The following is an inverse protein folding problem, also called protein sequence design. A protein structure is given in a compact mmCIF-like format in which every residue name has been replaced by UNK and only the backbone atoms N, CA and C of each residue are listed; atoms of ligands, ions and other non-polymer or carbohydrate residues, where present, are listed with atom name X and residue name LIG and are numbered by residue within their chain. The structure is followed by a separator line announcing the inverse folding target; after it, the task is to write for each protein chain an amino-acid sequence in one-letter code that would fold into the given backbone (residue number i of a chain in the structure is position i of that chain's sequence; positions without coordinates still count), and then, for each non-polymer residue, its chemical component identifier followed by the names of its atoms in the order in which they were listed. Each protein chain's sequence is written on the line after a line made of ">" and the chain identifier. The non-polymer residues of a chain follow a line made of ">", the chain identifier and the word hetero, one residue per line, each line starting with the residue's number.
data_IF_941091520435
#
_entry.id   IF_941091520435
#
_cell.length_a   1.000
_cell.length_b   1.000
_cell.length_c   1.000
_cell.angle_alpha   90.00
_cell.angle_beta   90.00
_cell.angle_gamma   90.00
#
_symmetry.space_group_name_H-M   'P 1'
#
loop_
_entity.id
_entity.type
_entity.pdbx_description
1 polymer ?
#
# COMPACT_ATOMS: atom_id res chain seq x y z
N UNK A 1 -1.41 -25.70 41.87
CA UNK A 1 -0.32 -24.33 40.58
C UNK A 1 -0.14 -25.24 40.01
N UNK A 2 0.98 -26.08 40.31
CA UNK A 2 1.63 -26.80 39.30
C UNK A 2 1.18 -27.31 37.91
N UNK A 3 -0.19 -27.94 38.14
CA UNK A 3 -0.62 -28.89 36.98
C UNK A 3 -1.56 -28.15 36.06
N UNK A 4 -1.69 -26.69 36.62
CA UNK A 4 -2.06 -25.96 35.74
C UNK A 4 -1.17 -24.92 34.76
N UNK A 5 -0.29 -24.90 35.11
CA UNK A 5 0.96 -24.34 34.48
C UNK A 5 1.76 -25.53 33.11
N UNK A 6 1.30 -26.99 33.63
CA UNK A 6 1.78 -28.17 33.10
C UNK A 6 0.55 -28.19 31.64
N UNK A 7 -0.55 -28.34 32.17
CA UNK A 7 -1.72 -28.18 31.10
C UNK A 7 -1.36 -26.62 30.35
N UNK A 8 -1.16 -25.78 30.75
CA UNK A 8 -0.94 -24.35 29.42
C UNK A 8 -0.12 -24.44 29.11
N UNK A 9 1.30 -24.96 29.43
CA UNK A 9 2.54 -25.20 28.72
C UNK A 9 2.19 -26.07 27.13
N UNK A 10 1.94 -27.38 27.66
CA UNK A 10 1.20 -28.32 26.76
C UNK A 10 0.41 -27.74 25.93
N UNK A 11 -0.42 -27.02 26.11
CA UNK A 11 -1.37 -26.18 25.53
C UNK A 11 -1.43 -25.77 24.23
N UNK A 12 -0.15 -24.72 24.74
CA UNK A 12 0.33 -23.85 23.79
C UNK A 12 2.05 -24.14 23.63
N UNK A 13 2.06 -25.23 23.06
CA UNK A 13 2.87 -26.55 22.34
C UNK A 13 2.47 -27.13 21.60
N UNK A 14 1.03 -27.55 21.40
CA UNK A 14 0.23 -27.83 20.57
C UNK A 14 -0.46 -27.16 19.99
N UNK A 15 -0.51 -25.59 20.14
CA UNK A 15 -1.09 -24.37 19.12
C UNK A 15 0.02 -24.26 18.40
N UNK A 16 1.31 -23.97 19.19
CA UNK A 16 2.48 -24.13 18.32
C UNK A 16 2.87 -24.99 16.85
N UNK A 17 2.59 -26.37 17.41
CA UNK A 17 2.92 -27.21 16.47
C UNK A 17 1.64 -27.37 15.40
N UNK A 18 0.36 -26.94 15.61
CA UNK A 18 -1.03 -26.67 15.14
C UNK A 18 -0.24 -25.31 13.61
N UNK A 19 -0.29 -24.37 13.88
CA UNK A 19 0.36 -23.26 13.81
C UNK A 19 1.26 -23.28 12.56
N UNK A 20 2.34 -24.21 12.88
CA UNK A 20 3.56 -24.30 11.87
C UNK A 20 2.87 -25.23 11.08
N UNK A 21 2.52 -26.02 10.86
CA UNK A 21 1.51 -27.01 10.10
C UNK A 21 0.79 -26.56 9.14
N UNK A 22 -0.36 -25.48 9.89
CA UNK A 22 -0.45 -24.41 8.58
C UNK A 22 0.04 -23.79 7.83
N UNK A 23 1.24 -22.61 8.53
CA UNK A 23 2.19 -22.51 8.16
C UNK A 23 3.06 -22.97 6.53
N UNK A 24 3.22 -23.85 6.76
CA UNK A 24 3.55 -24.77 6.18
C UNK A 24 2.88 -25.36 4.84
N UNK A 25 1.64 -26.01 4.69
CA UNK A 25 0.61 -26.21 3.80
C UNK A 25 0.17 -24.94 3.36
N UNK A 26 -0.13 -23.45 3.99
CA UNK A 26 0.10 -22.38 3.57
C UNK A 26 1.27 -21.90 2.12
N UNK A 27 2.46 -22.28 2.59
CA UNK A 27 3.64 -22.35 1.71
C UNK A 27 3.53 -23.20 0.86
N UNK A 28 3.18 -24.79 1.05
CA UNK A 28 2.91 -25.54 -0.11
C UNK A 28 1.81 -25.40 -1.08
N UNK A 29 0.87 -24.69 -0.03
CA UNK A 29 -0.42 -23.97 -1.76
C UNK A 29 0.03 -23.18 -1.80
N UNK A 30 0.81 -22.16 -2.23
CA UNK A 30 1.26 -20.74 -2.35
C UNK A 30 2.57 -21.63 -3.35
N UNK A 31 3.08 -22.69 -2.92
CA UNK A 31 4.61 -23.18 -4.25
C UNK A 31 3.30 -23.61 -4.98
N UNK A 32 2.21 -24.92 -4.81
CA UNK A 32 1.57 -24.99 -6.00
C UNK A 32 0.98 -23.83 -7.04
N UNK A 33 0.16 -23.33 -6.57
CA UNK A 33 -0.40 -21.93 -7.19
C UNK A 33 0.72 -21.62 -7.89
N UNK A 34 2.04 -20.91 -7.55
CA UNK A 34 3.22 -20.73 -8.16
C UNK A 34 3.25 -22.08 -9.30
N UNK A 35 3.65 -22.91 -9.01
CA UNK A 35 3.75 -24.23 -9.88
C UNK A 35 3.10 -24.11 -10.89
N UNK A 36 1.71 -24.31 -10.97
CA UNK A 36 0.56 -24.07 -11.77
C UNK A 36 0.65 -23.21 -12.84
N UNK A 37 1.24 -21.70 -11.76
CA UNK A 37 0.90 -20.51 -12.74
C UNK A 37 1.94 -20.48 -14.13
N UNK A 38 3.39 -21.22 -13.71
CA UNK A 38 4.31 -21.49 -14.58
C UNK A 38 4.54 -22.34 -15.37
N UNK A 39 3.42 -23.56 -14.98
CA UNK A 39 2.88 -24.80 -16.08
C UNK A 39 2.03 -24.26 -17.30
N UNK A 40 0.59 -23.42 -16.11
CA UNK A 40 0.10 -22.56 -17.26
C UNK A 40 0.91 -21.40 -18.74
N UNK A 41 1.78 -20.74 -17.83
CA UNK A 41 2.78 -19.95 -18.66
C UNK A 41 4.02 -20.80 -19.65
N UNK A 42 3.86 -22.06 -19.33
CA UNK A 42 4.99 -22.92 -20.15
C UNK A 42 3.81 -23.50 -21.24
N UNK A 43 2.44 -23.85 -20.69
CA UNK A 43 1.57 -24.56 -21.66
C UNK A 43 1.31 -23.31 -22.93
N UNK A 44 1.02 -21.95 -22.35
CA UNK A 44 0.83 -20.85 -23.42
C UNK A 44 2.13 -20.85 -24.28
N UNK A 45 3.73 -21.15 -23.86
CA UNK A 45 4.82 -20.58 -24.33
C UNK A 45 5.00 -22.11 -25.11
N UNK A 46 4.38 -23.14 -25.10
CA UNK A 46 4.30 -24.56 -26.46
C UNK A 46 4.22 -24.33 -27.63
N UNK A 47 2.59 -23.50 -27.37
CA UNK A 47 1.89 -23.35 -28.72
C UNK A 47 1.96 -22.21 -29.70
N UNK A 48 2.75 -20.91 -28.90
CA UNK A 48 3.48 -20.16 -30.35
C UNK A 48 5.07 -19.30 -29.75
N UNK A 49 5.30 -19.56 -30.99
CA UNK A 49 6.88 -19.09 -30.69
C UNK A 49 7.06 -17.83 -30.08
N UNK A 50 7.35 -17.09 -29.37
CA UNK A 50 8.16 -15.83 -28.33
C UNK A 50 8.11 -14.42 -29.18
N UNK A 51 8.44 -14.77 -30.30
CA UNK A 51 8.61 -13.37 -31.57
C UNK A 51 7.11 -13.04 -31.59
N UNK A 52 6.26 -13.73 -31.59
CA UNK A 52 4.89 -12.98 -32.26
C UNK A 52 3.85 -12.49 -30.74
N UNK A 53 4.79 -12.25 -29.84
CA UNK A 53 3.82 -11.32 -28.87
C UNK A 53 4.95 -11.31 -28.03
N UNK A 54 5.89 -10.20 -28.17
CA UNK A 54 7.12 -9.52 -27.19
C UNK A 54 6.52 -9.01 -26.39
N UNK A 55 5.64 -8.05 -26.32
CA UNK A 55 4.73 -6.91 -24.81
C UNK A 55 4.30 -8.03 -24.07
N UNK A 56 3.38 -9.58 -24.33
CA UNK A 56 3.02 -10.06 -23.41
C UNK A 56 3.89 -11.00 -22.73
N UNK A 57 5.41 -11.30 -23.45
CA UNK A 57 6.35 -12.11 -22.50
C UNK A 57 7.52 -10.76 -21.41
N UNK A 58 7.50 -9.36 -21.91
CA UNK A 58 7.97 -8.18 -21.33
C UNK A 58 6.91 -7.98 -19.99
N UNK A 59 5.59 -8.17 -19.96
CA UNK A 59 4.57 -7.89 -19.34
C UNK A 59 4.62 -8.83 -18.26
N UNK A 60 4.89 -9.96 -18.34
CA UNK A 60 4.58 -11.71 -17.73
C UNK A 60 6.33 -11.57 -16.85
N UNK A 61 7.18 -10.77 -17.62
CA UNK A 61 8.14 -10.73 -16.69
C UNK A 61 8.48 -9.50 -15.60
N UNK A 62 7.64 -8.48 -15.71
CA UNK A 62 7.49 -7.17 -15.01
C UNK A 62 6.63 -7.90 -14.13
N UNK A 63 5.52 -8.76 -14.06
CA UNK A 63 4.43 -8.88 -13.16
C UNK A 63 5.41 -9.93 -12.38
N UNK A 64 6.00 -10.94 -12.73
CA UNK A 64 6.62 -11.35 -11.75
C UNK A 64 7.50 -11.04 -11.23
N UNK A 65 8.50 -10.48 -11.86
CA UNK A 65 9.27 -9.65 -10.99
C UNK A 65 8.85 -8.88 -9.75
N UNK A 66 7.93 -8.27 -9.91
CA UNK A 66 7.30 -7.44 -8.91
C UNK A 66 6.41 -8.09 -7.96
N UNK A 67 5.94 -9.63 -8.28
CA UNK A 67 5.27 -9.79 -7.47
C UNK A 67 6.39 -10.70 -6.28
N UNK A 68 7.60 -11.32 -7.23
CA UNK A 68 8.70 -12.27 -6.18
C UNK A 68 9.23 -11.06 -5.16
N UNK A 69 9.85 -9.98 -6.07
CA UNK A 69 10.83 -9.04 -5.19
C UNK A 69 10.54 -8.65 -4.14
N UNK A 70 9.14 -8.18 -3.75
CA UNK A 70 8.61 -8.28 -2.11
C UNK A 70 8.95 -9.01 -1.03
N UNK A 71 8.80 -10.40 -1.42
CA UNK A 71 8.93 -11.47 -0.90
C UNK A 71 10.13 -11.85 -0.52
N UNK A 72 10.90 -11.83 -1.50
CA UNK A 72 12.65 -11.73 -1.10
C UNK A 72 13.13 -10.65 -0.32
N UNK A 73 12.78 -9.70 -0.22
CA UNK A 73 13.12 -8.70 0.63
C UNK A 73 12.63 -8.54 2.44
N UNK A 74 11.09 -9.47 2.45
CA UNK A 74 10.61 -9.73 3.27
C UNK A 74 11.13 -10.52 4.92
N UNK A 75 11.68 -10.99 4.18
CA UNK A 75 12.32 -12.23 5.29
C UNK A 75 13.56 -11.73 5.91
N UNK A 76 14.11 -10.38 6.20
CA UNK A 76 15.25 -10.54 6.84
C UNK A 76 15.22 -8.77 7.51
N UNK A 77 16.11 -8.07 8.44
CA UNK A 77 16.87 -7.05 9.13
C UNK A 77 16.92 -5.66 7.95
N UNK A 78 16.28 -4.46 7.97
CA UNK A 78 16.12 -3.54 7.00
C UNK A 78 17.75 -3.49 6.16
N UNK A 79 18.21 -3.39 6.64
CA UNK A 79 19.78 -3.64 5.68
C UNK A 79 19.66 -5.02 4.69
N UNK A 80 19.01 -5.72 4.87
CA UNK A 80 19.37 -6.69 3.70
C UNK A 80 17.93 -5.95 2.70
N UNK A 81 16.93 -5.27 2.63
CA UNK A 81 16.27 -4.80 1.56
C UNK A 81 17.70 -4.13 0.32
N UNK A 82 18.40 -3.02 0.91
CA UNK A 82 19.42 -2.48 0.77
C UNK A 82 19.98 -3.44 -0.46
N UNK A 83 20.52 -5.04 0.51
CA UNK A 83 21.40 -5.73 -0.26
C UNK A 83 20.73 -5.89 -1.39
N UNK A 84 19.45 -7.08 -1.11
CA UNK A 84 18.35 -7.42 -2.07
C UNK A 84 17.90 -6.79 -4.01
N UNK A 85 18.00 -5.83 -3.35
CA UNK A 85 17.77 -4.35 -4.39
C UNK A 85 18.77 -4.57 -5.13
N UNK A 86 20.03 -3.96 -4.49
CA UNK A 86 21.66 -4.11 -4.69
C UNK A 86 21.81 -5.73 -6.03
N UNK A 87 21.28 -6.62 -5.45
CA UNK A 87 22.23 -7.62 -6.02
C UNK A 87 21.05 -7.90 -7.17
N UNK A 88 19.19 -7.26 -7.30
CA UNK A 88 18.71 -7.58 -8.25
C UNK A 88 19.10 -6.57 -9.47
N UNK A 89 19.71 -5.23 -9.26
CA UNK A 89 20.24 -4.16 -10.12
C UNK A 89 21.57 -4.68 -10.78
N UNK A 90 22.31 -5.83 -10.42
CA UNK A 90 24.25 -5.91 -10.33
C UNK A 90 23.50 -7.44 -11.69
N UNK A 91 22.48 -8.06 -11.35
CA UNK A 91 21.84 -9.11 -12.07
C UNK A 91 21.41 -8.36 -13.27
N UNK A 92 20.34 -7.27 -12.65
CA UNK A 92 19.96 -7.88 -14.36
C UNK A 92 21.18 -6.58 -15.33
N UNK A 93 22.06 -5.57 -14.69
CA UNK A 93 23.37 -5.40 -15.34
C UNK A 93 23.70 -6.40 -15.77
N UNK A 94 24.36 -8.08 -15.57
CA UNK A 94 24.85 -8.71 -15.98
C UNK A 94 23.97 -9.57 -17.01
N UNK A 95 22.87 -9.71 -16.59
CA UNK A 95 21.52 -10.18 -17.92
C UNK A 95 21.82 -9.72 -19.21
N UNK A 96 21.75 -8.06 -18.90
CA UNK A 96 21.43 -7.21 -20.00
C UNK A 96 23.27 -7.29 -20.73
N UNK A 97 24.38 -7.49 -20.02
CA UNK A 97 25.58 -7.50 -20.88
C UNK A 97 25.60 -8.72 -21.42
N UNK A 98 25.33 -10.18 -20.96
CA UNK A 98 25.04 -11.38 -21.52
C UNK A 98 24.09 -11.27 -22.83
N UNK A 99 22.67 -10.58 -22.92
CA UNK A 99 22.27 -9.97 -23.86
C UNK A 99 23.17 -9.29 -25.04
N UNK A 100 23.90 -8.47 -24.68
CA UNK A 100 24.73 -7.97 -25.54
C UNK A 100 25.49 -9.13 -26.52
N UNK A 101 26.24 -9.54 -26.19
CA UNK A 101 27.30 -10.59 -26.05
C UNK A 101 26.18 -12.16 -27.46
N UNK A 102 25.13 -12.02 -26.82
CA UNK A 102 24.84 -12.98 -27.60
C UNK A 102 23.89 -12.59 -28.50
N UNK A 103 23.48 -11.12 -28.65
CA UNK A 103 23.05 -10.77 -29.88
C UNK A 103 24.42 -10.34 -30.75
N UNK A 104 25.44 -10.01 -30.48
CA UNK A 104 26.73 -10.42 -31.28
C UNK A 104 27.27 -11.80 -31.92
N UNK A 105 26.28 -12.66 -30.79
CA UNK A 105 26.90 -14.15 -31.98
C UNK A 105 25.63 -14.69 -32.49
N UNK A 106 24.45 -14.23 -32.86
CA UNK A 106 23.44 -14.30 -33.73
C UNK A 106 22.46 -15.24 -32.91
N UNK A 107 22.59 -15.54 -31.29
CA UNK A 107 21.57 -16.04 -31.16
C UNK A 107 20.50 -15.18 -29.96
N UNK A 108 19.28 -15.50 -31.08
CA UNK A 108 18.41 -14.11 -31.09
C UNK A 108 17.43 -14.56 -29.41
N UNK A 109 17.31 -16.02 -29.63
CA UNK A 109 16.71 -17.00 -28.79
C UNK A 109 17.08 -16.17 -27.03
N UNK A 110 18.46 -17.17 -27.12
CA UNK A 110 19.30 -16.66 -25.43
C UNK A 110 19.41 -14.93 -25.57
N UNK A 111 19.31 -14.32 -26.16
CA UNK A 111 19.52 -13.15 -26.02
C UNK A 111 18.13 -12.28 -25.92
N UNK A 112 16.88 -12.89 -26.24
CA UNK A 112 15.16 -12.27 -25.63
C UNK A 112 15.74 -13.43 -24.13
N UNK A 113 15.89 -14.33 -24.34
CA UNK A 113 15.89 -15.19 -22.48
C UNK A 113 17.00 -13.91 -21.46
N UNK A 114 17.73 -13.62 -21.97
CA UNK A 114 18.03 -12.78 -21.13
C UNK A 114 18.19 -11.43 -20.84
N UNK A 115 17.55 -10.87 -21.83
CA UNK A 115 16.26 -9.27 -21.89
C UNK A 115 15.44 -9.64 -20.93
N UNK A 116 14.34 -10.57 -20.84
CA UNK A 116 13.58 -10.45 -19.93
C UNK A 116 13.60 -10.69 -18.61
N UNK A 117 14.95 -11.84 -18.37
CA UNK A 117 15.55 -12.17 -17.39
C UNK A 117 16.24 -10.63 -16.63
N UNK A 118 16.99 -9.22 -17.24
CA UNK A 118 16.92 -8.35 -17.02
C UNK A 118 15.54 -7.25 -16.57
N UNK A 119 14.93 -7.19 -17.20
CA UNK A 119 13.43 -6.83 -17.16
C UNK A 119 13.11 -7.01 -15.60
N UNK A 120 12.83 -8.39 -16.03
CA UNK A 120 12.56 -8.87 -14.43
C UNK A 120 13.12 -8.49 -13.31
N UNK A 121 14.38 -8.69 -13.14
CA UNK A 121 15.12 -8.34 -11.69
C UNK A 121 15.17 -6.40 -12.00
N UNK A 122 15.30 -5.94 -12.99
CA UNK A 122 14.74 -4.42 -13.13
C UNK A 122 13.49 -4.08 -12.45
N UNK A 123 12.39 -5.01 -12.79
CA UNK A 123 11.44 -4.50 -11.85
C UNK A 123 11.18 -5.17 -10.23
N UNK A 124 11.62 -6.15 -10.22
CA UNK A 124 11.78 -6.91 -8.60
C UNK A 124 12.70 -5.82 -8.10
N UNK A 125 14.01 -4.81 -8.59
CA UNK A 125 14.73 -4.13 -7.77
C UNK A 125 13.97 -3.06 -7.15
N UNK A 126 12.88 -2.71 -8.59
CA UNK A 126 12.39 -1.21 -8.15
C UNK A 126 11.25 -1.78 -7.32
N UNK A 127 10.26 -2.69 -7.08
CA UNK A 127 9.31 -3.39 -6.46
C UNK A 127 10.06 -2.77 -5.01
N UNK A 128 11.07 -3.76 -4.31
CA UNK A 128 11.39 -3.77 -3.10
C UNK A 128 11.98 -2.37 -2.89
N UNK A 129 12.26 -1.73 -3.39
CA UNK A 129 12.72 -0.21 -3.13
C UNK A 129 11.63 0.52 -3.37
N UNK A 130 10.45 0.50 -4.03
CA UNK A 130 9.34 1.48 -3.42
C UNK A 130 8.86 1.22 -2.27
N UNK A 131 8.74 -0.14 -1.95
CA UNK A 131 8.15 -1.13 -0.88
C UNK A 131 8.75 -0.65 0.65
N UNK A 132 10.55 -0.87 0.74
CA UNK A 132 10.66 -0.92 1.89
C UNK A 132 11.87 0.39 1.77
N UNK A 133 12.15 1.26 0.73
CA UNK A 133 12.66 2.58 0.84
C UNK A 133 12.26 3.73 0.78
N UNK A 134 11.51 4.03 2.53
CA UNK A 134 11.55 5.61 2.83
C UNK A 134 12.98 6.06 3.36
N UNK A 135 12.70 7.06 3.31
CA UNK A 135 13.58 8.54 3.80
C UNK A 135 13.94 8.64 5.12
N UNK A 136 15.36 8.65 5.29
CA UNK A 136 15.81 8.76 6.85
C UNK A 136 14.67 10.10 7.63
N UNK A 137 14.61 10.91 7.22
CA UNK A 137 13.79 12.06 7.56
C UNK A 137 12.50 11.82 7.89
N UNK A 138 11.98 10.33 7.65
CA UNK A 138 10.77 10.26 7.49
C UNK A 138 9.51 10.34 8.95
N UNK A 139 8.80 10.94 8.67
CA UNK A 139 8.13 11.26 10.47
C UNK A 139 7.75 9.83 10.97
N UNK A 140 7.36 9.23 10.12
CA UNK A 140 7.25 7.37 10.97
C UNK A 140 8.52 7.26 12.05
N UNK A 141 9.92 7.35 11.41
CA UNK A 141 10.91 7.07 12.34
C UNK A 141 10.80 7.80 13.81
N UNK A 142 10.40 9.13 13.59
CA UNK A 142 10.14 9.78 14.84
C UNK A 142 8.83 9.72 15.80
N UNK A 143 8.05 8.76 15.26
CA UNK A 143 6.78 7.89 16.20
C UNK A 143 6.93 6.73 16.42
N UNK A 144 6.31 6.72 17.84
CA UNK A 144 6.28 5.19 18.13
C UNK A 144 5.23 4.63 17.78
N UNK A 145 4.82 3.30 18.34
CA UNK A 145 3.69 2.68 17.70
C UNK A 145 2.59 2.70 19.14
N UNK A 146 3.06 3.52 19.74
CA UNK A 146 1.90 3.81 21.04
C UNK A 146 2.21 5.66 20.86
N UNK A 147 0.56 5.75 20.81
CA UNK A 147 0.09 7.07 20.79
C UNK A 147 0.35 7.92 21.29
N UNK A 148 1.08 9.23 20.68
CA UNK A 148 1.76 10.47 21.37
C UNK A 148 1.36 11.47 20.57
N UNK A 149 1.34 12.68 21.21
CA UNK A 149 1.18 13.95 20.80
C UNK A 149 1.84 14.62 19.78
N UNK A 150 1.51 15.05 18.44
CA UNK A 150 2.32 15.45 17.47
C UNK A 150 1.71 16.77 16.70
N UNK A 151 2.18 17.61 16.36
CA UNK A 151 2.10 18.31 15.36
C UNK A 151 2.79 18.30 14.15
N UNK A 152 2.26 18.65 13.51
CA UNK A 152 3.02 18.60 11.54
C UNK A 152 2.63 19.37 10.98
N UNK A 153 3.14 19.75 10.00
CA UNK A 153 2.96 20.86 9.20
C UNK A 153 3.20 20.29 7.73
N UNK A 154 2.30 20.05 6.64
CA UNK A 154 2.59 19.43 5.57
C UNK A 154 1.87 19.96 4.16
N UNK A 155 1.40 19.41 3.16
CA UNK A 155 0.70 19.52 2.14
C UNK A 155 -0.59 18.34 1.62
N UNK A 156 -1.56 18.99 1.48
CA UNK A 156 -2.89 17.86 1.45
C UNK A 156 -2.20 17.47 0.26
N UNK A 157 -2.38 16.46 0.19
CA UNK A 157 -2.02 15.68 -0.96
C UNK A 157 -3.35 15.04 -1.40
N UNK A 158 -4.02 14.21 -0.63
CA UNK A 158 -5.77 13.34 -1.00
C UNK A 158 -6.55 14.64 0.06
N UNK A 159 -7.40 14.89 -0.76
CA UNK A 159 -8.63 15.90 -0.25
C UNK A 159 -9.35 14.99 0.75
N UNK A 160 -9.76 15.56 2.05
CA UNK A 160 -10.62 14.89 2.91
C UNK A 160 -11.34 14.02 2.37
N UNK A 161 -11.92 12.70 2.79
CA UNK A 161 -13.21 11.87 2.25
C UNK A 161 -13.56 11.96 3.59
N UNK A 162 -15.25 10.78 3.63
CA UNK A 162 -15.62 10.36 4.77
C UNK A 162 -15.19 9.45 4.68
N UNK A 163 -14.99 8.51 6.20
CA UNK A 163 -14.91 6.88 6.43
C UNK A 163 -16.09 6.64 6.34
N UNK A 164 -16.48 5.61 5.45
CA UNK A 164 -18.30 4.81 5.70
C UNK A 164 -17.55 3.42 6.69
N UNK A 165 -17.32 4.06 7.94
CA UNK A 165 -17.18 2.73 8.49
C UNK A 165 -18.34 2.13 8.66
N UNK A 166 -18.73 0.49 8.94
CA UNK A 166 -19.74 -0.23 9.25
C UNK A 166 -20.56 -0.26 10.36
N UNK A 167 -21.76 0.30 9.93
CA UNK A 167 -22.68 0.66 11.12
C UNK A 167 -22.78 -0.12 12.11
N UNK A 168 -22.32 -1.38 12.29
CA UNK A 168 -22.13 -2.05 13.46
C UNK A 168 -21.05 -2.49 13.48
N UNK A 169 -20.13 -2.28 14.74
CA UNK A 169 -19.11 -2.35 15.37
C UNK A 169 -19.02 -4.05 15.96
N UNK A 170 -18.52 -5.05 15.58
CA UNK A 170 -18.45 -6.18 15.91
C UNK A 170 -18.52 -6.57 17.39
N UNK A 171 -17.98 -5.50 18.31
CA UNK A 171 -18.48 -5.77 19.57
C UNK A 171 -19.67 -5.12 19.97
N UNK A 172 -20.21 -4.48 19.44
CA UNK A 172 -21.74 -4.04 20.33
C UNK A 172 -21.31 -3.01 20.86
N UNK A 173 -20.40 -2.11 20.38
CA UNK A 173 -20.11 -0.83 21.17
C UNK A 173 -20.90 0.19 20.39
N UNK A 174 -20.49 1.31 21.16
CA UNK A 174 -21.15 2.90 20.53
C UNK A 174 -21.00 3.16 18.78
N UNK A 175 -22.15 3.48 18.18
CA UNK A 175 -22.13 3.80 17.22
C UNK A 175 -20.58 4.84 17.04
N UNK A 176 -19.54 4.42 15.80
CA UNK A 176 -18.39 5.07 16.18
C UNK A 176 -18.89 6.52 15.36
N UNK A 177 -18.25 7.67 15.74
CA UNK A 177 -18.49 8.83 15.25
C UNK A 177 -18.33 8.97 13.53
N UNK A 178 -18.70 9.95 12.96
CA UNK A 178 -18.36 9.98 11.64
C UNK A 178 -17.38 11.02 11.79
N UNK A 179 -16.30 9.91 10.74
CA UNK A 179 -14.59 10.45 10.71
C UNK A 179 -14.46 11.05 9.12
N UNK A 180 -13.60 11.47 8.95
CA UNK A 180 -12.85 11.86 7.62
C UNK A 180 -11.42 11.91 7.45
N UNK A 181 -10.74 11.15 6.51
CA UNK A 181 -9.52 11.06 6.67
C UNK A 181 -8.90 12.28 5.48
N UNK A 182 -7.91 12.44 5.47
CA UNK A 182 -6.85 13.51 4.49
C UNK A 182 -5.63 12.68 4.31
N UNK A 183 -5.31 12.42 3.02
CA UNK A 183 -3.21 12.28 3.30
C UNK A 183 -2.74 13.54 3.31
N UNK A 184 -1.77 13.88 3.84
CA UNK A 184 -0.52 14.87 4.37
C UNK A 184 0.56 14.33 3.76
N UNK A 185 1.30 14.93 2.92
CA UNK A 185 2.74 15.17 2.23
C UNK A 185 3.48 16.22 3.43
N UNK A 186 4.24 14.93 4.85
CA UNK A 186 4.70 15.98 5.99
C UNK A 186 6.03 16.39 5.56
N UNK A 187 6.17 18.29 6.08
CA UNK A 187 7.43 18.90 5.44
C UNK A 187 8.28 19.35 6.69
N UNK A 188 7.63 19.41 7.76
CA UNK A 188 7.99 19.87 9.40
C UNK A 188 6.95 19.33 10.37
N UNK A 189 7.99 18.61 11.40
CA UNK A 189 7.16 18.27 12.68
C UNK A 189 7.66 18.87 13.62
N UNK A 190 7.16 19.40 14.49
CA UNK A 190 7.27 20.01 16.21
C UNK A 190 8.10 18.93 17.47
N UNK A 191 8.92 19.41 17.79
CA UNK A 191 9.37 18.25 18.43
C UNK A 191 9.92 19.80 19.88
N UNK A 192 8.97 19.49 20.90
CA UNK A 192 8.73 20.70 22.03
C UNK A 192 8.96 22.15 21.44
N UNK A 193 9.57 23.32 21.52
CA UNK A 193 9.20 24.99 21.00
C UNK A 193 10.29 24.64 19.21
N UNK A 194 10.51 23.82 19.24
CA UNK A 194 11.14 23.88 17.90
C UNK A 194 10.94 22.99 16.43
N UNK A 195 10.67 23.71 15.57
CA UNK A 195 9.96 23.05 14.03
C UNK A 195 11.43 21.97 13.43
N UNK A 196 11.91 21.19 13.09
CA UNK A 196 12.35 20.00 12.73
C UNK A 196 12.03 19.66 11.22
N UNK A 197 12.53 19.41 10.00
CA UNK A 197 12.54 19.13 8.90
C UNK A 197 12.52 17.59 8.71
N UNK A 198 10.91 16.99 8.29
CA UNK A 198 10.44 15.75 8.25
C UNK A 198 9.82 15.53 6.79
N UNK A 199 9.64 14.41 6.20
CA UNK A 199 9.13 13.84 5.08
C UNK A 199 7.98 13.07 5.22
N UNK A 200 7.25 12.20 4.09
CA UNK A 200 6.96 11.24 4.29
C UNK A 200 5.68 11.94 3.88
N UNK A 201 4.57 10.63 4.08
CA UNK A 201 3.00 11.06 4.06
C UNK A 201 2.42 10.09 5.35
N UNK A 202 1.51 11.57 6.24
CA UNK A 202 0.83 10.84 7.21
C UNK A 202 -0.88 10.75 6.94
N UNK A 203 -1.67 9.93 7.06
CA UNK A 203 -2.96 9.18 7.32
C UNK A 203 -3.53 10.37 8.47
N UNK A 204 -4.54 11.28 8.08
CA UNK A 204 -5.20 12.54 9.25
C UNK A 204 -6.36 11.82 9.09
N UNK A 205 -6.56 11.09 10.39
CA UNK A 205 -7.98 10.77 10.16
C UNK A 205 -8.93 11.96 11.58
N UNK A 206 -9.69 12.43 11.15
CA UNK A 206 -10.32 13.20 11.95
C UNK A 206 -12.14 13.31 12.06
N UNK A 207 -12.43 13.03 13.34
CA UNK A 207 -13.27 12.91 14.09
C UNK A 207 -14.53 14.00 13.18
N UNK A 208 -15.48 13.80 13.29
CA UNK A 208 -16.26 14.57 12.89
C UNK A 208 -16.85 14.80 11.08
N UNK A 209 -17.27 16.43 10.75
CA UNK A 209 -17.22 16.23 9.63
C UNK A 209 -15.93 16.41 8.83
N UNK A 210 -16.16 16.21 7.30
CA UNK A 210 -14.55 16.42 6.66
C UNK A 210 -14.25 17.91 6.84
N UNK A 211 -12.99 18.52 7.33
CA UNK A 211 -12.58 19.75 7.22
C UNK A 211 -12.72 20.75 5.28
N UNK A 212 -13.10 21.89 5.40
CA UNK A 212 -13.15 22.47 4.25
C UNK A 212 -11.45 22.48 3.62
N UNK A 213 -10.71 21.65 3.16
CA UNK A 213 -9.75 21.54 2.93
C UNK A 213 -9.49 20.79 1.50
N UNK A 214 -9.02 21.24 0.74
CA UNK A 214 -8.37 20.87 -0.42
C UNK A 214 -7.26 20.17 -0.87
N UNK A 215 -6.78 19.79 -1.75
CA UNK A 215 -5.36 19.34 -2.44
C UNK A 215 -4.80 20.52 -2.74
N UNK A 216 -3.42 20.38 -2.20
CA UNK A 216 -2.10 21.36 -2.18
C UNK A 216 -2.74 22.54 -1.40
N UNK A 217 -3.59 22.60 -0.31
CA UNK A 217 -3.54 23.76 0.66
C UNK A 217 -2.38 23.05 1.62
N UNK A 218 -1.40 23.93 2.43
CA UNK A 218 -0.63 24.21 3.23
C UNK A 218 -1.17 24.11 4.26
N UNK A 219 -1.09 23.04 5.53
CA UNK A 219 -1.72 22.87 6.72
C UNK A 219 -0.91 22.15 7.84
N UNK A 220 -1.81 22.67 9.09
CA UNK A 220 -0.95 22.51 10.73
C UNK A 220 -2.12 21.80 11.22
N UNK A 221 -1.42 20.71 11.52
CA UNK A 221 -2.11 19.67 12.43
C UNK A 221 -2.20 18.86 13.26
N UNK A 222 -2.97 19.27 14.42
CA UNK A 222 -2.93 19.40 16.04
C UNK A 222 -3.10 17.55 16.02
N UNK A 223 -2.61 16.85 16.77
CA UNK A 223 -3.30 15.10 16.51
C UNK A 223 -2.56 14.20 17.60
N UNK A 224 -3.18 13.27 17.04
CA UNK A 224 -2.10 11.94 18.17
C UNK A 224 -1.86 11.74 17.30
N UNK A 225 -0.34 11.47 16.87
CA UNK A 225 0.13 9.89 15.93
C UNK A 225 0.89 8.94 16.31
N UNK A 226 1.10 8.21 15.37
CA UNK A 226 1.13 6.23 15.70
C UNK A 226 1.85 5.78 14.34
N UNK A 227 2.70 5.02 14.86
CA UNK A 227 2.82 4.40 13.56
C UNK A 227 2.63 2.77 13.28
N UNK A 228 1.73 2.65 12.69
CA UNK A 228 1.43 1.24 13.11
C UNK A 228 2.14 0.23 13.02
N UNK A 229 1.70 -0.52 14.10
CA UNK A 229 2.45 -2.25 14.20
C UNK A 229 2.39 -3.06 13.43
N UNK A 230 3.16 -4.60 13.86
CA UNK A 230 3.05 -5.35 12.92
C UNK A 230 1.98 -5.95 13.55
N UNK A 231 1.27 -7.22 12.71
CA UNK A 231 0.39 -7.89 13.22
C UNK A 231 0.70 -8.97 14.73
N UNK A 232 0.01 -9.24 15.61
CA UNK A 232 0.12 -9.42 17.01
C UNK A 232 0.20 -11.09 16.93
N UNK A 233 -0.51 -11.53 15.76
CA UNK A 233 -1.46 -12.59 15.69
C UNK A 233 -1.20 -13.18 14.18
N UNK A 234 -1.30 -14.81 14.06
CA UNK A 234 -0.94 -15.21 13.14
C UNK A 234 -2.67 -14.80 12.25
N UNK A 235 -2.61 -14.69 11.43
CA UNK A 235 -3.78 -14.72 10.24
C UNK A 235 -4.55 -13.37 10.43
N UNK A 236 -3.89 -12.43 11.29
CA UNK A 236 -4.20 -10.77 11.77
C UNK A 236 -3.72 -10.19 10.48
N UNK A 237 -4.77 -8.92 9.58
CA UNK A 237 -4.66 -8.47 8.92
C UNK A 237 -2.86 -7.35 9.55
N UNK A 238 -1.97 -7.24 8.69
CA UNK A 238 -1.20 -6.60 8.75
C UNK A 238 -0.94 -5.07 8.42
N UNK A 239 -1.17 -4.36 9.73
CA UNK A 239 -1.48 -2.73 9.26
C UNK A 239 -0.15 -2.09 8.99
N UNK A 240 1.14 -2.71 8.80
CA UNK A 240 2.26 -2.04 8.88
C UNK A 240 2.49 -2.39 7.43
N UNK A 241 1.87 -3.35 6.54
CA UNK A 241 2.72 -3.64 5.61
C UNK A 241 1.58 -2.86 4.46
N UNK A 242 0.43 -3.21 5.22
CA UNK A 242 -0.36 -1.86 4.30
C UNK A 242 -0.11 -0.53 4.14
N UNK A 243 0.15 -0.07 5.27
CA UNK A 243 1.03 1.31 5.32
C UNK A 243 2.34 1.63 4.62
N UNK A 244 3.42 0.45 4.56
CA UNK A 244 4.29 0.56 3.37
C UNK A 244 3.57 0.47 1.80
N UNK A 245 2.73 -0.15 1.86
CA UNK A 245 2.28 -0.37 0.06
C UNK A 245 1.61 0.61 -0.28
N UNK A 246 0.44 1.79 0.70
CA UNK A 246 0.37 2.97 0.29
C UNK A 246 1.73 4.08 0.22
N UNK A 247 2.71 3.85 1.15
CA UNK A 247 3.74 4.66 1.31
C UNK A 247 3.22 5.84 2.72
N UNK A 248 2.13 5.67 2.96
CA UNK A 248 1.73 6.41 4.35
C UNK A 248 1.92 5.61 6.03
N UNK A 249 3.34 5.67 6.04
CA UNK A 249 3.82 5.03 7.62
C UNK A 249 3.41 5.47 8.77
N UNK A 250 2.79 6.65 8.83
CA UNK A 250 2.30 7.69 9.89
C UNK A 250 0.65 7.85 9.56
N UNK A 251 0.17 7.61 11.04
CA UNK A 251 -1.79 7.82 11.12
C UNK A 251 -1.43 8.91 12.18
N UNK A 252 -2.32 10.23 12.11
CA UNK A 252 -2.41 11.03 13.11
C UNK A 252 -4.28 11.39 12.79
N UNK A 253 -4.22 10.95 14.57
CA UNK A 253 -5.46 11.72 14.87
C UNK A 253 -6.09 12.75 15.58
N UNK A 254 -7.27 13.42 14.95
CA UNK A 254 -7.33 14.84 15.39
C UNK A 254 -8.87 14.25 15.81
N UNK A 255 -9.14 15.04 16.97
CA UNK A 255 -10.01 14.55 17.93
C UNK A 255 -11.12 15.59 17.25
N UNK A 256 -11.08 17.05 16.36
CA UNK A 256 -12.23 17.77 15.59
C UNK A 256 -11.44 18.35 14.43
N UNK A 257 -12.08 18.51 13.81
CA UNK A 257 -11.82 19.25 12.52
C UNK A 257 -10.89 20.73 12.77
N UNK A 258 -11.58 21.54 14.17
CA UNK A 258 -10.63 22.50 13.88
C UNK A 258 -9.13 22.00 14.61
N UNK A 259 -9.05 21.22 15.06
CA UNK A 259 -7.17 20.30 15.14
C UNK A 259 -6.68 21.07 13.66
N UNK A 260 -6.77 21.23 12.32
CA UNK A 260 -6.37 21.10 11.18
C UNK A 260 -6.84 22.30 10.85
N UNK A 261 -5.86 23.31 10.73
CA UNK A 261 -6.11 25.01 10.12
C UNK A 261 -5.01 25.08 9.03
N UNK A 262 -5.52 25.75 7.84
CA UNK A 262 -4.73 26.09 6.75
C UNK A 262 -4.21 27.07 6.98
N UNK A 263 -2.67 26.82 6.61
CA UNK A 263 -1.74 27.74 6.26
C UNK A 263 -1.83 28.87 5.68
N UNK A 264 -1.65 27.83 4.16
CA UNK A 264 -1.94 28.55 2.50
C UNK A 264 -2.65 27.91 1.99
N UNK A 265 -3.27 28.60 1.08
CA UNK A 265 -3.93 27.91 -0.25
C UNK A 265 -3.14 27.52 -1.14
N UNK A 266 -3.61 26.18 -1.92
CA UNK A 266 -2.74 26.31 -3.12
C UNK A 266 -2.98 27.15 -4.28
N UNK A 267 -2.12 27.41 -5.07
CA UNK A 267 -1.79 28.41 -6.08
C UNK A 267 -3.36 27.78 -7.16
N UNK A 268 -3.55 29.16 -7.92
CA UNK A 268 -4.41 28.75 -8.60
C UNK A 268 -4.99 28.10 -10.17
N UNK A 269 -3.70 27.62 -10.22
CA UNK A 269 -2.64 27.10 -11.57
C UNK A 269 -2.38 25.69 -10.66
N UNK A 270 -2.47 25.30 -9.60
CA UNK A 270 -1.91 23.88 -8.86
C UNK A 270 -2.79 22.68 -9.90
N UNK A 271 -2.17 22.01 -10.27
CA UNK A 271 -2.87 20.51 -10.70
C UNK A 271 -3.50 19.76 -9.69
N UNK A 272 -3.32 19.60 -9.23
CA UNK A 272 -3.27 19.00 -7.44
C UNK A 272 -4.79 19.78 -7.65
N UNK A 273 -5.26 20.53 -7.05
CA UNK A 273 -6.32 21.45 -6.80
C UNK A 273 -6.98 21.95 -8.49
N UNK A 274 -6.71 21.78 -9.49
CA UNK A 274 -7.54 21.59 -10.73
C UNK A 274 -8.12 19.93 -10.80
N UNK A 275 -7.38 19.22 -10.32
CA UNK A 275 -8.21 17.75 -10.73
C UNK A 275 -8.56 17.22 -9.57
N UNK A 276 -8.46 17.60 -8.40
CA UNK A 276 -9.89 18.06 -7.27
C UNK A 276 -11.24 18.57 -7.91
N UNK A 277 -10.81 19.25 -8.48
CA UNK A 277 -11.93 20.49 -8.79
C UNK A 277 -12.78 19.82 -9.74
N UNK A 278 -11.82 18.90 -10.78
CA UNK A 278 -12.86 18.13 -11.68
C UNK A 278 -13.08 16.95 -11.38
N UNK A 279 -13.05 16.56 -9.81
CA UNK A 279 -13.62 15.06 -9.42
C UNK A 279 -14.75 15.61 -8.98
N UNK A 280 -14.40 16.67 -7.94
CA UNK A 280 -15.95 17.25 -7.31
C UNK A 280 -17.01 17.59 -8.18
N UNK A 281 -16.50 18.26 -8.76
CA UNK A 281 -17.62 19.07 -10.33
C UNK A 281 -17.91 17.60 -10.89
N UNK A 282 -17.17 16.62 -11.70
CA UNK A 282 -17.60 15.29 -11.99
C UNK A 282 -18.92 14.53 -11.10
N UNK A 283 -18.27 14.63 -9.58
CA UNK A 283 -19.40 13.70 -8.28
C UNK A 283 -20.54 14.64 -8.69
N UNK A 284 -20.70 15.94 -8.23
CA UNK A 284 -21.72 16.93 -8.36
C UNK A 284 -22.49 16.63 -9.53
N UNK A 285 -21.87 16.37 -10.98
CA UNK A 285 -23.08 16.21 -11.90
C UNK A 285 -23.61 14.73 -12.40
N UNK A 286 -22.71 13.86 -11.71
CA UNK A 286 -23.16 12.47 -11.67
C UNK A 286 -24.50 12.21 -10.76
N UNK A 287 -24.01 12.95 -9.34
CA UNK A 287 -25.39 13.08 -8.54
C UNK A 287 -26.17 13.85 -8.88
N UNK A 288 -26.44 14.99 -9.96
CA UNK A 288 -27.73 15.72 -10.36
C UNK A 288 -28.49 14.15 -11.42
N UNK A 289 -27.61 13.70 -11.93
CA UNK A 289 -27.81 12.68 -13.84
C UNK A 289 -28.49 11.43 -13.06
N UNK A 290 -27.41 11.17 -12.32
CA UNK A 290 -27.62 9.61 -11.86
C UNK A 290 -28.38 8.89 -11.38
N UNK A 291 -29.00 10.04 -9.97
CA UNK A 291 -29.90 9.53 -9.18
C UNK A 291 -29.37 8.71 -8.02
N UNK A 292 -30.21 7.47 -7.30
CA UNK A 292 -29.75 6.50 -7.19
C UNK A 292 -28.13 5.66 -7.16
N UNK A 293 -28.02 5.50 -8.16
CA UNK A 293 -26.64 4.74 -9.01
C UNK A 293 -25.58 6.11 -9.54
N UNK A 294 -25.80 7.20 -8.72
CA UNK A 294 -24.35 8.26 -8.72
C UNK A 294 -23.54 7.82 -7.77
N UNK A 295 -23.38 6.87 -6.67
CA UNK A 295 -22.77 6.29 -6.33
C UNK A 295 -21.49 5.29 -6.74
N UNK A 296 -22.04 4.74 -7.64
CA UNK A 296 -21.47 3.65 -8.49
C UNK A 296 -20.88 4.34 -9.47
N UNK A 297 -21.48 4.84 -10.34
CA UNK A 297 -21.03 6.07 -11.17
C UNK A 297 -19.91 6.73 -10.97
N UNK A 298 -20.06 7.28 -9.75
CA UNK A 298 -18.55 8.03 -9.20
C UNK A 298 -17.43 6.88 -9.14
N UNK A 299 -17.81 6.01 -8.67
CA UNK A 299 -17.17 5.05 -8.18
C UNK A 299 -15.76 4.32 -9.70
N UNK A 300 -17.03 3.97 -10.40
CA UNK A 300 -16.41 3.49 -12.12
C UNK A 300 -15.60 4.89 -12.64
N UNK A 301 -16.31 5.82 -12.42
CA UNK A 301 -15.33 7.08 -13.15
C UNK A 301 -14.09 7.82 -12.80
N UNK A 302 -14.82 8.20 -11.22
CA UNK A 302 -14.09 9.04 -10.96
C UNK A 302 -13.00 8.04 -9.51
N UNK A 303 -13.48 7.31 -9.38
CA UNK A 303 -12.50 6.30 -8.71
C UNK A 303 -13.21 6.57 -7.36
N UNK A 304 -14.01 7.29 -6.53
CA UNK A 304 -14.88 7.52 -5.38
C UNK A 304 -16.07 6.89 -4.95
N UNK A 305 -15.28 6.19 -3.53
CA UNK A 305 -16.25 5.49 -3.51
C UNK A 305 -17.26 5.72 -1.89
N UNK A 306 -17.34 6.89 -2.21
CA UNK A 306 -17.77 7.42 -1.07
C UNK A 306 -19.10 7.45 -0.51
N UNK A 307 -19.94 7.01 -1.96
CA UNK A 307 -20.97 7.48 -2.35
C UNK A 307 -21.37 5.91 -2.30
N UNK A 308 -20.86 4.49 -2.12
CA UNK A 308 -21.05 3.46 -2.42
C UNK A 308 -21.70 2.75 -1.49
N UNK A 309 -23.49 2.36 -1.71
CA UNK A 309 -24.27 2.21 -0.61
C UNK A 309 -23.84 1.22 -0.20
N UNK A 310 -23.70 0.63 1.31
CA UNK A 310 -22.61 -0.70 2.17
C UNK A 310 -23.45 -1.76 1.55
N UNK A 311 -24.34 -2.45 1.20
CA UNK A 311 -25.00 -3.21 0.71
C UNK A 311 -24.25 -3.76 -0.77
N UNK A 312 -23.54 -2.35 -1.28
CA UNK A 312 -22.89 -2.70 -2.88
C UNK A 312 -21.42 -3.09 -2.75
N UNK A 313 -21.00 -2.08 -1.81
CA UNK A 313 -19.76 -2.27 -1.32
C UNK A 313 -19.62 -3.76 -0.52
N UNK A 314 -20.09 -4.37 0.23
CA UNK A 314 -19.75 -5.96 0.47
C UNK A 314 -20.27 -6.98 -0.63
N UNK A 315 -21.28 -6.72 -1.22
CA UNK A 315 -21.09 -7.39 -3.21
C UNK A 315 -19.79 -7.41 -3.58
N UNK A 316 -19.58 -5.92 -3.65
CA UNK A 316 -18.01 -5.85 -4.60
C UNK A 316 -17.05 -6.40 -3.67
N UNK A 317 -16.71 -6.43 -2.40
CA UNK A 317 -15.67 -6.86 -1.70
C UNK A 317 -15.80 -8.52 -1.81
N UNK A 318 -16.85 -9.28 -1.70
CA UNK A 318 -17.22 -10.46 -1.85
C UNK A 318 -16.86 -10.96 -3.20
N UNK A 319 -16.73 -10.35 -4.33
CA UNK A 319 -16.73 -10.82 -5.72
C UNK A 319 -14.90 -10.30 -6.29
N UNK A 320 -14.38 -9.26 -4.71
CA UNK A 320 -13.25 -9.27 -5.54
C UNK A 320 -12.74 -8.09 -6.61
N UNK A 321 -14.30 -7.37 -6.98
CA UNK A 321 -14.06 -6.22 -8.07
C UNK A 321 -13.47 -4.51 -7.14
N UNK A 322 -13.53 -5.01 -6.08
CA UNK A 322 -12.87 -3.60 -5.20
C UNK A 322 -11.77 -4.14 -4.09
#
# INVERSE_FOLDING_TARGET
>A
MRHALHTFIDACSDAGGRLAEKAAAAAEHVQELAARGLQHIHACLRHEPLPRRPLAAMAVAVITGCAVGPGVAGLGPPGRAQAAILGCWLAAAGAFFIWTLFLRSGREATAAAALLVAIGCTAAGWAIARERLFRADDLAWSLAERVQPVVIEGIVVESPRRLTLPAMSPSGGPAIEPSSECVVAVTRVRRGAAWKSASGRAAVIVAGEPPDVISGCRVRVFGRGLRPGHALNPGEFDFRERAQSLRCLSIVRCQSPGCLSVIEHPAAWSLSALLDRVRMGGAATLGRHCGVRAGLAAALLLGSREALPTDDTQKYMVTGTI
#
